data_IF_685897723689
#
_entry.id   IF_685897723689
#
_cell.length_a   1.000
_cell.length_b   1.000
_cell.length_c   1.000
_cell.angle_alpha   90.00
_cell.angle_beta   90.00
_cell.angle_gamma   90.00
#
_symmetry.space_group_name_H-M   'P 1'
#
loop_
_entity.id
_entity.type
_entity.pdbx_description
1 polymer ?
#
# COMPACT_ATOMS: atom_id res chain seq x y z
N UNK A 1 6.72 -36.56 -23.57
CA UNK A 1 7.90 -36.22 -22.53
C UNK A 1 8.01 -34.47 -23.46
N UNK A 2 6.73 -33.90 -22.69
CA UNK A 2 6.99 -32.42 -22.91
C UNK A 2 7.26 -31.58 -21.38
N UNK A 3 8.39 -31.46 -20.56
CA UNK A 3 8.29 -30.92 -19.15
C UNK A 3 8.13 -29.37 -19.64
N UNK A 4 6.95 -28.77 -19.23
CA UNK A 4 6.68 -27.05 -18.69
C UNK A 4 7.91 -27.19 -17.47
N UNK A 5 8.83 -26.26 -17.80
CA UNK A 5 9.20 -25.42 -16.77
C UNK A 5 8.23 -24.69 -15.54
N UNK A 6 8.51 -24.68 -14.07
CA UNK A 6 8.43 -23.62 -13.11
C UNK A 6 7.22 -22.72 -13.59
N UNK A 7 6.02 -23.02 -13.37
CA UNK A 7 5.42 -21.68 -13.06
C UNK A 7 5.76 -20.46 -12.36
N UNK A 8 6.17 -19.61 -12.22
CA UNK A 8 6.33 -18.45 -11.34
C UNK A 8 4.74 -17.78 -11.12
N UNK A 9 3.96 -18.73 -10.33
CA UNK A 9 2.99 -18.26 -9.45
C UNK A 9 3.31 -17.12 -8.65
N UNK A 10 3.15 -16.04 -9.25
CA UNK A 10 2.87 -15.04 -7.52
C UNK A 10 1.73 -15.15 -6.78
N UNK A 11 2.30 -15.95 -5.45
CA UNK A 11 1.21 -16.15 -4.80
C UNK A 11 0.77 -14.64 -4.33
N UNK A 12 -0.25 -14.20 -4.12
CA UNK A 12 -0.99 -13.30 -3.45
C UNK A 12 -2.26 -14.08 -3.02
N UNK A 13 -1.92 -14.14 -1.58
CA UNK A 13 -3.06 -15.08 -0.56
C UNK A 13 -4.44 -15.14 -1.84
N UNK A 14 -4.14 -16.58 -2.02
CA UNK A 14 -5.52 -17.24 -2.92
C UNK A 14 -6.49 -16.81 -1.30
N UNK A 15 -7.26 -16.54 -2.46
CA UNK A 15 -8.65 -16.16 -1.58
C UNK A 15 -9.74 -17.46 -0.83
N UNK A 16 -9.19 -18.93 -1.92
CA UNK A 16 -9.50 -19.95 -1.26
C UNK A 16 -9.14 -20.35 0.23
N UNK A 17 -8.61 -19.85 0.76
CA UNK A 17 -8.07 -20.13 2.14
C UNK A 17 -8.71 -18.83 3.24
N UNK A 18 -9.18 -17.64 2.76
CA UNK A 18 -9.74 -17.26 3.52
C UNK A 18 -11.19 -18.07 4.18
N UNK A 19 -10.94 -18.13 5.61
CA UNK A 19 -12.13 -18.78 6.43
C UNK A 19 -12.71 -17.83 6.96
N UNK A 20 -13.97 -17.64 6.59
CA UNK A 20 -14.68 -16.54 7.30
C UNK A 20 -15.13 -17.37 8.39
N UNK A 21 -15.17 -17.54 9.59
CA UNK A 21 -16.21 -17.82 10.69
C UNK A 21 -16.89 -16.93 11.31
N UNK A 22 -18.57 -17.35 10.91
CA UNK A 22 -19.51 -17.02 11.58
C UNK A 22 -19.47 -16.78 13.28
N UNK A 23 -19.28 -16.29 14.14
CA UNK A 23 -18.83 -16.77 15.46
C UNK A 23 -20.58 -15.98 16.56
N UNK A 24 -21.47 -15.84 16.10
CA UNK A 24 -22.73 -15.18 16.42
C UNK A 24 -23.12 -15.94 18.03
N UNK A 25 -22.29 -16.69 18.35
CA UNK A 25 -22.29 -17.22 19.74
C UNK A 25 -21.61 -16.69 21.06
N UNK A 26 -20.80 -15.54 20.51
CA UNK A 26 -19.99 -14.70 21.40
C UNK A 26 -20.50 -13.32 22.18
N UNK A 27 -20.66 -12.56 23.51
CA UNK A 27 -21.48 -12.19 24.38
C UNK A 27 -20.91 -11.25 24.23
N UNK A 28 -20.55 -9.88 23.04
CA UNK A 28 -20.64 -8.66 22.81
C UNK A 28 -19.62 -8.21 21.53
N UNK A 29 -20.44 -7.05 20.92
CA UNK A 29 -20.28 -6.66 19.49
C UNK A 29 -19.51 -6.96 18.91
N UNK A 30 -20.06 -8.20 17.41
CA UNK A 30 -19.42 -8.53 16.74
C UNK A 30 -17.77 -8.11 16.37
N UNK A 31 -17.26 -9.20 16.82
CA UNK A 31 -15.53 -9.19 16.38
C UNK A 31 -15.48 -9.90 15.14
N UNK A 32 -14.53 -9.24 14.32
CA UNK A 32 -14.29 -10.29 13.54
C UNK A 32 -12.70 -10.44 13.11
N UNK A 33 -12.63 -11.89 12.55
CA UNK A 33 -11.35 -12.55 13.22
C UNK A 33 -11.12 -13.08 11.93
N UNK A 34 -10.13 -12.64 11.12
CA UNK A 34 -9.41 -13.46 10.26
C UNK A 34 -8.60 -14.73 10.73
N UNK A 35 -8.51 -15.59 9.43
CA UNK A 35 -7.42 -16.62 10.13
C UNK A 35 -7.13 -16.83 8.62
N UNK A 36 -5.10 -17.26 8.38
CA UNK A 36 -4.81 -16.86 7.32
C UNK A 36 -3.47 -18.11 7.82
N UNK A 37 -2.94 -18.90 6.70
CA UNK A 37 -2.05 -19.77 6.72
C UNK A 37 -1.22 -18.73 7.72
N UNK A 38 -0.28 -19.33 7.97
CA UNK A 38 1.19 -18.83 8.77
C UNK A 38 2.45 -19.13 7.71
N UNK A 39 2.59 -18.71 6.78
CA UNK A 39 3.76 -18.40 5.90
C UNK A 39 5.06 -18.72 6.90
N UNK A 40 5.16 -20.10 6.04
CA UNK A 40 7.11 -20.39 6.61
C UNK A 40 8.11 -19.42 6.20
N UNK A 41 8.74 -18.31 6.90
CA UNK A 41 9.63 -17.68 6.46
C UNK A 41 10.00 -16.30 7.53
N UNK A 42 10.87 -15.82 6.72
CA UNK A 42 11.71 -14.58 7.53
C UNK A 42 11.41 -13.12 6.99
N UNK A 43 10.34 -12.22 7.82
CA UNK A 43 10.75 -11.02 7.09
C UNK A 43 11.82 -10.25 6.56
N UNK A 44 11.71 -9.72 5.39
CA UNK A 44 12.92 -8.99 5.19
C UNK A 44 13.77 -7.95 5.72
N UNK A 45 13.04 -7.18 6.53
CA UNK A 45 13.71 -6.28 7.54
C UNK A 45 14.69 -7.18 8.37
N UNK A 46 14.50 -8.52 8.81
CA UNK A 46 14.99 -9.35 9.72
C UNK A 46 16.25 -9.70 9.36
N UNK A 47 16.62 -9.89 8.20
CA UNK A 47 16.92 -10.75 7.26
C UNK A 47 17.97 -9.59 6.60
N UNK A 48 17.42 -8.23 6.56
CA UNK A 48 18.40 -7.71 5.49
C UNK A 48 19.90 -7.57 5.50
N UNK A 49 20.08 -7.15 6.84
CA UNK A 49 21.97 -7.18 7.06
C UNK A 49 22.51 -7.91 6.49
N UNK A 50 21.99 -8.99 6.60
CA UNK A 50 22.72 -10.50 6.08
C UNK A 50 22.47 -11.01 4.93
N UNK A 51 21.90 -10.15 4.36
CA UNK A 51 21.71 -10.50 2.64
C UNK A 51 22.64 -9.75 1.66
N UNK A 52 23.72 -10.72 0.90
CA UNK A 52 24.55 -10.21 -0.02
C UNK A 52 23.76 -9.11 -0.90
N UNK A 53 24.35 -8.27 -1.90
CA UNK A 53 24.15 -7.25 -2.74
C UNK A 53 23.31 -7.94 -3.79
N UNK A 54 23.81 -8.85 -4.22
CA UNK A 54 23.10 -9.77 -5.28
C UNK A 54 22.11 -10.37 -5.03
N UNK A 55 21.62 -10.98 -4.06
CA UNK A 55 20.19 -11.54 -3.12
C UNK A 55 19.20 -10.37 -2.85
N UNK A 56 19.81 -9.15 -2.40
CA UNK A 56 18.88 -7.99 -2.72
C UNK A 56 18.12 -7.08 -4.03
N UNK A 57 19.29 -7.30 -4.48
CA UNK A 57 18.95 -6.83 -6.37
C UNK A 57 17.67 -7.97 -6.63
N UNK A 58 18.19 -9.19 -6.40
CA UNK A 58 17.20 -10.29 -7.06
C UNK A 58 15.85 -10.01 -6.05
N UNK A 59 15.68 -9.68 -5.29
CA UNK A 59 14.48 -9.67 -4.34
C UNK A 59 14.02 -8.29 -5.04
N UNK A 60 14.57 -7.20 -5.03
CA UNK A 60 13.64 -6.23 -5.81
C UNK A 60 13.68 -6.57 -7.02
N UNK A 61 13.97 -6.80 -7.84
CA UNK A 61 13.31 -7.22 -9.39
C UNK A 61 12.09 -8.56 -9.22
N UNK A 62 11.99 -9.42 -8.05
CA UNK A 62 10.81 -9.71 -7.87
C UNK A 62 9.71 -9.17 -7.31
N UNK A 63 10.12 -7.81 -6.72
CA UNK A 63 9.38 -7.35 -5.99
C UNK A 63 7.89 -6.41 -6.86
N UNK A 64 9.20 -5.84 -8.18
CA UNK A 64 8.98 -5.18 -9.10
C UNK A 64 7.69 -6.00 -9.82
N UNK A 65 7.99 -7.33 -10.14
CA UNK A 65 7.07 -8.13 -10.96
C UNK A 65 5.34 -8.02 -10.17
N UNK A 66 6.08 -8.67 -8.90
CA UNK A 66 4.96 -8.52 -8.10
C UNK A 66 3.94 -7.59 -7.81
N UNK A 67 4.52 -6.20 -7.68
CA UNK A 67 3.99 -4.96 -7.79
C UNK A 67 2.80 -4.06 -9.04
N UNK A 68 4.24 -5.14 -10.34
CA UNK A 68 3.43 -4.82 -11.75
C UNK A 68 2.31 -5.70 -11.41
N UNK A 69 1.82 -6.82 -11.18
CA UNK A 69 0.76 -7.80 -11.51
C UNK A 69 -0.68 -7.07 -10.02
N UNK A 70 0.03 -6.47 -9.13
CA UNK A 70 -0.96 -6.06 -8.39
C UNK A 70 -1.75 -4.68 -9.03
N UNK A 71 -0.56 -3.72 -9.57
CA UNK A 71 -1.33 -2.92 -10.37
C UNK A 71 -1.95 -3.12 -11.77
N UNK A 72 -1.52 -4.01 -12.36
CA UNK A 72 -2.61 -4.93 -13.68
C UNK A 72 -4.17 -5.49 -12.86
N UNK A 73 -4.08 -5.37 -11.75
CA UNK A 73 -6.13 -5.83 -11.18
C UNK A 73 -6.98 -4.82 -12.05
N UNK A 74 -8.19 -5.25 -12.39
CA UNK A 74 -9.07 -4.75 -12.92
C UNK A 74 -9.86 -3.97 -11.82
N UNK A 75 -10.61 -3.09 -11.99
CA UNK A 75 -11.79 -2.77 -10.97
C UNK A 75 -12.53 -3.27 -11.56
N UNK A 76 -13.76 -4.35 -10.39
CA UNK A 76 -15.39 -4.92 -11.47
C UNK A 76 -16.11 -3.79 -11.53
N UNK A 77 -15.61 -2.83 -10.90
CA UNK A 77 -17.22 -1.89 -11.55
C UNK A 77 -16.37 -1.24 -12.79
N UNK A 78 -17.30 -1.24 -13.61
CA UNK A 78 -17.26 -0.02 -14.88
C UNK A 78 -16.69 1.33 -14.58
N UNK A 79 -16.84 1.80 -13.32
CA UNK A 79 -15.92 3.33 -12.69
C UNK A 79 -14.94 3.34 -11.86
N UNK A 80 -14.01 3.90 -12.15
CA UNK A 80 -13.07 3.65 -11.39
C UNK A 80 -13.12 4.70 -10.41
N UNK A 81 -12.83 4.44 -8.93
CA UNK A 81 -12.96 4.86 -8.35
C UNK A 81 -11.35 4.87 -7.22
N UNK A 82 -11.14 5.90 -6.20
CA UNK A 82 -10.41 5.64 -5.22
C UNK A 82 -11.10 5.32 -3.56
N UNK A 83 -10.67 4.31 -3.24
CA UNK A 83 -11.09 3.43 -2.03
C UNK A 83 -11.06 2.12 -1.37
N UNK A 84 -11.58 1.78 -0.31
CA UNK A 84 -11.10 0.22 -0.30
C UNK A 84 -12.23 -1.13 -1.03
N UNK A 85 -12.06 -1.70 -1.34
CA UNK A 85 -12.30 -2.65 -1.87
C UNK A 85 -13.91 -2.61 -1.73
N UNK A 86 -14.95 -2.57 -2.54
CA UNK A 86 -16.35 -2.99 -2.32
C UNK A 86 -16.88 -1.29 -1.91
N UNK A 87 -16.20 -0.16 -2.86
CA UNK A 87 -16.43 0.85 -2.98
C UNK A 87 -16.46 1.61 -1.42
N UNK A 88 -15.69 1.16 -0.29
CA UNK A 88 -15.33 1.88 1.05
C UNK A 88 -14.58 2.55 0.98
N UNK A 89 -14.40 3.42 2.26
CA UNK A 89 -13.62 4.18 2.41
C UNK A 89 -12.30 3.67 2.40
N UNK A 90 -11.30 4.44 2.52
CA UNK A 90 -9.90 4.07 2.75
C UNK A 90 -9.84 3.79 3.66
N UNK A 91 -8.78 2.62 4.60
CA UNK A 91 -8.21 2.43 5.97
C UNK A 91 -6.91 2.78 6.11
N UNK A 92 -6.36 3.35 5.37
CA UNK A 92 -4.92 4.35 5.71
C UNK A 92 -4.78 4.84 6.75
N UNK A 93 -3.84 4.35 7.52
CA UNK A 93 -3.49 5.30 8.84
C UNK A 93 -3.20 6.73 8.94
N UNK A 94 -3.16 6.78 7.79
CA UNK A 94 -2.85 8.51 7.87
C UNK A 94 -4.22 9.44 7.74
N UNK A 95 -5.32 7.95 7.66
CA UNK A 95 -6.38 8.83 7.92
C UNK A 95 -7.12 8.85 9.16
N UNK A 96 -7.12 7.40 9.48
CA UNK A 96 -7.14 6.92 11.16
C UNK A 96 -7.03 7.75 12.19
N UNK A 97 -6.12 8.60 12.43
CA UNK A 97 -6.20 9.42 13.32
C UNK A 97 -6.36 11.06 13.64
N UNK A 98 -6.50 11.05 12.34
CA UNK A 98 -6.95 12.29 12.28
C UNK A 98 -8.09 12.89 12.18
N UNK A 99 -8.58 14.21 12.60
CA UNK A 99 -10.46 14.42 12.88
C UNK A 99 -10.58 14.37 11.54
N UNK A 100 -10.55 13.84 10.51
CA UNK A 100 -10.91 14.38 9.37
C UNK A 100 -12.33 13.66 8.75
N UNK A 101 -13.40 13.94 7.89
CA UNK A 101 -13.90 13.42 6.90
C UNK A 101 -13.56 11.72 6.81
N UNK A 102 -14.39 11.05 6.80
CA UNK A 102 -14.24 9.66 6.20
C UNK A 102 -13.39 10.01 5.12
N UNK A 103 -12.34 8.79 4.17
CA UNK A 103 -11.43 9.14 3.35
C UNK A 103 -12.35 8.27 2.03
N UNK A 104 -13.32 8.72 1.54
CA UNK A 104 -13.81 8.46 0.35
C UNK A 104 -15.05 7.07 0.72
N UNK A 105 -15.68 6.51 -0.77
CA UNK A 105 -14.89 6.74 -1.92
C UNK A 105 -14.93 7.82 -2.64
N UNK A 106 -13.84 8.17 -3.55
CA UNK A 106 -13.99 9.34 -4.54
C UNK A 106 -14.20 8.88 -6.09
N UNK A 107 -14.49 10.06 -6.96
CA UNK A 107 -14.95 8.97 -7.97
C UNK A 107 -13.45 10.12 -8.95
N UNK A 108 -12.81 10.46 -8.46
CA UNK A 108 -11.53 11.04 -9.18
C UNK A 108 -10.56 11.19 -8.59
N UNK A 109 -8.95 11.32 -9.08
CA UNK A 109 -7.76 11.68 -8.79
C UNK A 109 -8.01 13.11 -7.61
N UNK A 110 -8.64 14.20 -8.56
CA UNK A 110 -8.58 15.17 -8.45
C UNK A 110 -9.74 15.36 -7.10
N UNK A 111 -10.71 14.66 -7.02
CA UNK A 111 -11.42 14.84 -5.41
C UNK A 111 -10.48 14.42 -4.48
N UNK A 112 -10.11 13.35 -4.48
CA UNK A 112 -9.72 12.70 -3.86
C UNK A 112 -8.43 13.58 -3.12
N UNK A 113 -7.43 14.74 -3.84
CA UNK A 113 -6.54 15.31 -3.72
C UNK A 113 -7.11 16.84 -2.66
N UNK A 114 -8.43 17.19 -3.12
CA UNK A 114 -9.17 18.58 -2.73
C UNK A 114 -9.23 18.25 -1.85
N UNK A 115 -9.98 16.83 -1.10
CA UNK A 115 -10.04 16.05 0.29
C UNK A 115 -8.95 15.99 0.99
N UNK A 116 -7.86 15.32 0.39
CA UNK A 116 -6.70 15.37 0.97
C UNK A 116 -6.27 16.64 1.80
N UNK A 117 -6.20 17.63 0.82
CA UNK A 117 -5.72 18.86 1.11
C UNK A 117 -6.19 19.73 1.76
N UNK A 118 -7.85 19.64 2.20
CA UNK A 118 -8.70 20.43 2.65
C UNK A 118 -8.73 19.91 4.35
N UNK A 119 -7.83 19.21 4.83
CA UNK A 119 -7.57 19.15 6.18
C UNK A 119 -7.09 19.56 7.70
N UNK A 120 -6.43 20.77 7.12
CA UNK A 120 -5.84 21.48 7.93
C UNK A 120 -6.06 22.70 8.71
N UNK A 121 -5.32 23.00 9.23
CA UNK A 121 -5.47 24.43 10.49
C UNK A 121 -6.51 24.21 11.32
N UNK A 122 -6.73 25.71 11.88
CA UNK A 122 -7.82 26.08 12.95
C UNK A 122 -9.19 26.36 11.71
N UNK A 123 -9.05 26.34 10.35
CA UNK A 123 -10.11 26.66 9.88
C UNK A 123 -10.63 25.41 8.84
N UNK A 124 -9.75 24.17 8.89
CA UNK A 124 -10.45 22.63 8.27
C UNK A 124 -11.90 22.66 8.00
N UNK A 125 -12.72 23.07 8.28
CA UNK A 125 -14.43 22.91 8.58
C UNK A 125 -14.85 23.73 7.49
N UNK A 126 -13.79 24.58 7.08
CA UNK A 126 -14.99 26.24 6.41
C UNK A 126 -14.50 25.51 4.80
N UNK A 127 -16.04 24.65 4.09
CA UNK A 127 -15.64 24.38 2.86
C UNK A 127 -15.55 25.63 1.78
N UNK A 128 -15.16 27.03 2.30
CA UNK A 128 -15.26 28.31 1.38
C UNK A 128 -13.53 28.62 0.98
N UNK A 129 -12.72 28.28 1.86
CA UNK A 129 -11.75 28.22 1.85
C UNK A 129 -11.06 27.84 0.00
N UNK A 130 -10.03 28.84 -0.38
CA UNK A 130 -9.54 28.45 -1.41
C UNK A 130 -8.42 26.75 -1.29
N UNK A 131 -8.06 26.48 -2.37
CA UNK A 131 -7.45 24.86 -1.90
C UNK A 131 -5.83 25.28 -1.95
N UNK A 132 -5.37 24.50 -0.82
CA UNK A 132 -3.95 24.60 -0.65
C UNK A 132 -2.93 25.20 -1.65
N UNK A 133 -2.13 26.24 -1.32
CA UNK A 133 -1.38 26.31 -2.55
C UNK A 133 -0.25 25.66 -2.88
N UNK A 134 -0.12 23.97 -2.44
CA UNK A 134 0.74 23.19 -2.75
C UNK A 134 -0.60 21.98 -3.27
N UNK A 135 -1.69 22.03 -3.58
CA UNK A 135 -2.38 21.21 -4.07
C UNK A 135 -2.35 21.05 -5.58
N UNK A 136 -2.00 22.07 -6.31
CA UNK A 136 -1.41 21.70 -7.39
C UNK A 136 -0.25 21.15 -7.98
N UNK A 137 0.14 20.79 -6.80
CA UNK A 137 1.66 19.81 -7.19
C UNK A 137 1.11 18.49 -6.89
N UNK A 138 0.24 18.03 -6.39
CA UNK A 138 -0.28 16.48 -6.53
C UNK A 138 -1.08 16.24 -8.15
N UNK A 139 -0.66 14.88 -8.49
CA UNK A 139 -0.81 14.52 -9.87
C UNK A 139 -2.14 14.60 -10.29
N UNK A 140 -3.43 14.58 -10.74
CA UNK A 140 -4.39 14.63 -10.53
C UNK A 140 -4.21 13.62 -11.91
N UNK A 141 -3.64 13.63 -13.12
CA UNK A 141 -3.64 12.77 -13.99
C UNK A 141 -2.88 11.59 -14.03
N UNK A 142 -2.98 10.98 -13.10
CA UNK A 142 -2.42 9.55 -12.80
C UNK A 142 -3.05 8.23 -12.91
N UNK A 143 -2.96 7.22 -13.04
CA UNK A 143 -4.08 6.00 -12.84
C UNK A 143 -4.53 5.55 -11.80
N UNK A 144 -5.60 5.38 -11.30
CA UNK A 144 -5.48 4.70 -10.07
C UNK A 144 -5.52 3.15 -10.26
N UNK A 145 -4.59 2.61 -8.97
CA UNK A 145 -4.37 1.40 -9.33
C UNK A 145 -4.59 0.48 -7.98
N UNK A 146 -4.95 -0.27 -7.86
CA UNK A 146 -4.56 -1.42 -6.59
C UNK A 146 -2.91 -1.23 -6.18
N UNK A 147 -3.26 -1.05 -4.70
CA UNK A 147 -1.95 -0.17 -4.08
C UNK A 147 -1.90 -1.57 -2.32
N UNK A 148 -0.85 -1.70 -1.88
CA UNK A 148 -0.76 -2.52 -0.86
C UNK A 148 -1.00 -1.41 0.30
N UNK A 149 -0.54 0.00 0.48
CA UNK A 149 -0.47 0.69 0.59
C UNK A 149 0.05 0.80 2.29
N UNK A 150 0.95 -0.39 2.65
CA UNK A 150 1.87 -0.93 3.63
C UNK A 150 3.03 -1.66 3.39
N UNK A 151 3.50 -1.34 2.49
CA UNK A 151 4.95 -2.37 2.29
C UNK A 151 6.27 -2.14 2.43
N UNK A 152 6.18 -1.78 3.59
CA UNK A 152 7.33 -2.07 4.59
C UNK A 152 8.35 -3.33 4.94
N UNK A 153 9.38 -3.32 4.89
CA UNK A 153 10.31 -4.27 4.53
C UNK A 153 10.08 -5.79 5.88
N UNK A 154 9.00 -5.24 7.04
CA UNK A 154 8.41 -5.98 7.95
C UNK A 154 7.13 -6.97 7.54
N UNK A 155 6.84 -6.31 6.46
CA UNK A 155 5.50 -6.63 5.58
C UNK A 155 5.48 -7.87 4.43
N UNK A 156 7.23 -8.20 3.90
CA UNK A 156 7.15 -8.91 2.92
C UNK A 156 8.35 -10.07 3.47
N UNK A 157 8.01 -11.18 3.41
CA UNK A 157 8.42 -12.40 3.98
C UNK A 157 9.69 -13.58 2.75
N UNK A 158 10.43 -13.54 3.32
CA UNK A 158 11.77 -14.17 1.88
C UNK A 158 11.55 -15.75 2.64
N UNK A 159 12.47 -16.64 1.71
CA UNK A 159 12.60 -18.12 2.12
C UNK A 159 13.89 -18.09 2.87
N UNK A 160 13.97 -19.22 3.65
CA UNK A 160 15.36 -18.95 4.22
C UNK A 160 16.36 -20.08 3.86
N UNK A 161 17.90 -19.32 3.72
CA UNK A 161 18.68 -19.77 2.97
C UNK A 161 19.54 -19.24 2.51
N UNK A 162 20.55 -19.35 1.35
CA UNK A 162 21.10 -18.78 0.23
C UNK A 162 20.24 -18.56 -1.12
N UNK A 163 19.95 -17.37 -2.17
CA UNK A 163 19.41 -17.09 -2.58
C UNK A 163 17.83 -17.32 -2.16
N UNK A 164 17.73 -16.39 -1.08
CA UNK A 164 16.37 -15.92 -0.63
C UNK A 164 15.22 -15.35 -1.89
N UNK A 165 14.17 -15.88 -2.08
CA UNK A 165 12.94 -15.48 -3.01
C UNK A 165 12.01 -15.24 -1.97
N UNK A 166 11.41 -14.04 -2.64
CA UNK A 166 10.00 -13.41 -1.98
C UNK A 166 9.09 -14.53 -2.02
N UNK A 167 8.26 -14.94 -0.94
CA UNK A 167 7.25 -16.07 -0.99
C UNK A 167 6.02 -15.27 -0.39
N UNK A 168 5.83 -13.95 0.08
CA UNK A 168 4.51 -13.32 0.68
C UNK A 168 4.68 -11.97 0.63
N UNK A 169 3.77 -11.41 0.10
CA UNK A 169 3.49 -9.93 1.01
C UNK A 169 2.22 -9.67 2.08
N UNK A 170 2.80 -9.51 3.14
CA UNK A 170 1.67 -9.46 3.91
C UNK A 170 0.68 -8.05 5.04
N UNK A 171 -0.01 -8.19 5.50
CA UNK A 171 -0.48 -6.95 6.50
C UNK A 171 -1.61 -5.98 5.05
N UNK A 172 -2.55 -6.71 4.29
CA UNK A 172 -3.04 -5.78 3.37
C UNK A 172 -4.37 -5.01 4.15
N UNK A 173 -4.00 -4.68 5.09
CA UNK A 173 -5.41 -4.16 6.27
C UNK A 173 -5.85 -2.22 5.62
N UNK A 174 -4.35 -1.94 4.87
CA UNK A 174 -4.70 -0.43 4.53
C UNK A 174 -4.98 -0.24 3.05
N UNK A 175 -4.84 -1.39 2.26
CA UNK A 175 -4.53 -1.87 0.64
C UNK A 175 -5.92 -1.00 0.27
N UNK A 176 -6.19 -0.90 -1.21
CA UNK A 176 -7.42 -0.35 -1.94
C UNK A 176 -6.89 0.52 -3.83
N UNK A 177 -7.95 1.20 -3.83
CA UNK A 177 -7.90 1.57 -5.09
C UNK A 177 -7.17 3.18 -4.90
N UNK A 178 -5.70 3.40 -5.20
CA UNK A 178 -4.96 4.86 -4.73
C UNK A 178 -4.80 5.63 -6.04
N UNK A 179 -4.42 6.73 -6.28
CA UNK A 179 -3.65 7.13 -7.30
C UNK A 179 -1.83 6.15 -7.30
N UNK A 180 -1.98 6.39 -8.32
CA UNK A 180 -0.49 5.05 -8.91
C UNK A 180 1.07 5.77 -8.00
N UNK A 181 0.85 7.08 -7.35
CA UNK A 181 2.43 7.68 -6.09
C UNK A 181 2.26 6.85 -5.56
N UNK A 182 1.05 6.76 -4.87
CA UNK A 182 0.78 6.36 -3.68
C UNK A 182 1.67 5.33 -2.91
N UNK A 183 2.02 4.55 -3.27
CA UNK A 183 2.47 3.24 -2.90
C UNK A 183 4.04 3.84 -2.87
N UNK A 184 5.10 4.24 -3.43
CA UNK A 184 5.72 5.33 -3.23
C UNK A 184 6.17 6.29 -1.96
N UNK A 185 5.26 6.65 -2.13
CA UNK A 185 4.65 8.02 -1.03
C UNK A 185 4.94 6.90 0.40
N UNK A 186 4.16 6.25 0.80
CA UNK A 186 3.79 5.27 2.30
C UNK A 186 5.07 4.46 2.09
N UNK A 187 5.59 3.87 1.06
CA UNK A 187 6.83 2.48 1.45
C UNK A 187 7.99 3.62 1.48
N UNK A 188 7.82 4.60 1.01
CA UNK A 188 9.10 5.85 1.57
C UNK A 188 8.99 6.64 3.04
N UNK A 189 7.92 7.25 3.34
CA UNK A 189 7.21 7.58 4.72
C UNK A 189 7.42 6.65 5.66
N UNK A 190 6.89 5.21 5.57
CA UNK A 190 6.95 4.62 6.57
C UNK A 190 8.56 3.40 6.62
N UNK A 191 9.38 4.05 5.60
CA UNK A 191 10.63 3.67 5.84
C UNK A 191 12.02 4.96 6.54
N UNK A 192 13.25 4.52 7.11
CA UNK A 192 14.04 5.37 7.59
C UNK A 192 14.36 6.10 6.87
N UNK A 193 13.97 7.52 6.77
CA UNK A 193 14.70 8.42 5.75
C UNK A 193 16.36 8.26 5.68
N UNK A 194 16.71 8.57 4.83
CA UNK A 194 18.08 8.75 3.85
C UNK A 194 19.10 6.88 4.68
N UNK A 195 18.41 6.04 4.67
CA UNK A 195 18.68 4.27 5.26
C UNK A 195 19.09 4.28 3.70
N UNK A 196 19.93 3.03 3.61
CA UNK A 196 20.36 2.44 1.93
C UNK A 196 18.84 1.49 1.99
N UNK A 197 17.91 1.04 2.42
CA UNK A 197 16.32 1.08 1.49
C UNK A 197 15.65 2.04 1.16
N UNK A 198 15.05 2.66 1.63
CA UNK A 198 14.55 3.95 1.03
C UNK A 198 15.49 4.66 -0.39
N UNK A 199 16.69 5.02 0.03
CA UNK A 199 17.46 5.79 -0.30
C UNK A 199 18.09 4.52 -2.47
N UNK A 200 18.47 3.37 -1.98
CA UNK A 200 18.83 3.02 -3.16
C UNK A 200 17.86 1.49 -3.52
N UNK A 201 17.25 1.07 -2.40
CA UNK A 201 16.80 -0.06 -3.54
C UNK A 201 14.78 -0.17 -3.41
N UNK A 202 14.43 1.03 -2.60
CA UNK A 202 12.89 1.09 -2.95
C UNK A 202 12.27 1.97 -4.05
N UNK A 203 13.61 2.22 -4.68
CA UNK A 203 13.10 2.74 -6.33
C UNK A 203 13.35 2.03 -7.21
N UNK A 204 14.22 0.98 -7.04
CA UNK A 204 14.22 -0.36 -7.95
C UNK A 204 13.07 -1.26 -8.33
N UNK A 205 12.05 -0.87 -6.95
CA UNK A 205 10.34 -2.26 -7.27
C UNK A 205 9.58 -0.98 -7.37
N UNK A 206 9.99 -0.01 -6.99
CA UNK A 206 8.36 0.93 -6.96
C UNK A 206 9.01 2.51 -7.36
N UNK A 207 8.46 3.29 -8.49
CA UNK A 207 8.41 4.41 -9.34
C UNK A 207 8.70 4.86 -8.76
N UNK A 208 9.40 6.31 -8.90
CA UNK A 208 9.57 7.44 -7.72
C UNK A 208 8.88 8.56 -8.30
N UNK A 209 8.23 9.01 -7.49
CA UNK A 209 6.93 10.37 -8.08
C UNK A 209 7.85 11.73 -7.52
N UNK A 210 7.77 12.89 -8.21
CA UNK A 210 8.34 14.11 -7.41
C UNK A 210 7.06 14.29 -6.58
N UNK A 211 6.21 14.17 -6.55
CA UNK A 211 4.72 14.59 -5.63
C UNK A 211 5.36 14.39 -4.17
N UNK A 212 6.16 13.74 -3.68
CA UNK A 212 6.60 12.78 -2.63
C UNK A 212 6.57 14.48 -1.51
N UNK A 213 7.31 15.74 -1.70
CA UNK A 213 7.33 16.29 -0.30
C UNK A 213 6.51 16.98 -0.09
N UNK A 214 5.61 17.54 -1.50
CA UNK A 214 4.42 18.02 -1.27
C UNK A 214 2.97 17.20 -0.57
N UNK A 215 3.11 15.54 -1.20
CA UNK A 215 2.58 14.86 -0.17
C UNK A 215 2.67 14.43 1.32
N UNK A 216 4.19 14.89 1.51
CA UNK A 216 4.48 14.33 2.90
C UNK A 216 4.26 15.82 4.11
N UNK A 217 4.30 17.20 3.20
CA UNK A 217 3.86 18.26 4.06
C UNK A 217 2.48 17.89 4.13
N UNK A 218 1.61 17.49 3.67
CA UNK A 218 0.27 17.56 4.17
C UNK A 218 -0.11 16.31 4.57
N UNK A 219 0.80 14.91 4.69
CA UNK A 219 0.54 13.78 6.46
C UNK A 219 1.11 14.40 7.44
N UNK A 220 2.04 15.48 7.12
CA UNK A 220 2.75 16.14 8.51
C UNK A 220 1.51 16.55 9.03
N UNK A 221 1.17 18.04 8.33
CA UNK A 221 -0.15 18.46 8.80
C UNK A 221 -1.32 17.84 9.09
N UNK A 222 -1.78 16.54 9.16
CA UNK A 222 -2.63 15.81 9.87
C UNK A 222 -2.05 15.74 11.62
N UNK A 223 -0.95 15.63 12.06
CA UNK A 223 -0.30 14.96 13.02
C UNK A 223 0.02 13.72 12.87
N UNK A 224 0.19 13.22 11.86
CA UNK A 224 0.18 11.66 11.85
C UNK A 224 1.87 11.69 12.24
#
# INVERSE_FOLDING_TARGET
MASFPYDDEVVFLDSSFLKKYDLTSLPSPSAVFIYMELIDGVTLEKSWEGLEEEDRLAICEQLRRMINALRSLECDSNVAFIGHVGRQPLLDVIFESSCSPTAGPFSSVSEFHDWFTFSYGPRKHDRNQPPHPNRQFLPDEVPIVFTHADLHPSNIIISPGIHPQVISIIDWHQSGWYPAYWEYCKARWTSHIGKEWEATYLPLFVDRHDCYNYWDSFVLARGV
#
